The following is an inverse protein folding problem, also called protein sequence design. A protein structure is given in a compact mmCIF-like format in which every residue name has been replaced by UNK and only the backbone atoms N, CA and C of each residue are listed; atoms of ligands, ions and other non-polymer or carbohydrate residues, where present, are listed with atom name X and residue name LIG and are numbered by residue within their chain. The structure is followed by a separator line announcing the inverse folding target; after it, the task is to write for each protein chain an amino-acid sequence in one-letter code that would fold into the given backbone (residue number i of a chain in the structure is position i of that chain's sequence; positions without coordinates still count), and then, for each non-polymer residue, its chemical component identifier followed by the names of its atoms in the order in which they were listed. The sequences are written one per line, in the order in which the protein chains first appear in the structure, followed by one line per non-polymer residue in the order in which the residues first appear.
data_IF_579238776349
#
_entry.id   IF_579238776349
#
_cell.length_a   1.000
_cell.length_b   1.000
_cell.length_c   1.000
_cell.angle_alpha   90.00
_cell.angle_beta   90.00
_cell.angle_gamma   90.00
#
_symmetry.space_group_name_H-M   'P 1'
#
loop_
_entity.id
_entity.type
_entity.pdbx_description
1 polymer ?
#
# COMPACT_ATOMS: atom_id res chain seq x y z
N UNK A 1 62.84 -32.61 -2.93
CA UNK A 1 62.35 -31.03 -3.76
C UNK A 1 60.70 -31.91 -4.25
N UNK A 2 59.86 -31.51 -3.37
CA UNK A 2 59.10 -29.92 -3.45
C UNK A 2 58.49 -29.59 -4.40
N UNK A 3 57.53 -30.22 -5.06
CA UNK A 3 56.26 -29.29 -6.52
C UNK A 3 54.90 -29.76 -5.56
N UNK A 4 54.60 -29.02 -4.81
CA UNK A 4 53.71 -28.02 -4.58
C UNK A 4 52.42 -27.99 -5.46
N UNK A 5 51.02 -28.03 -4.07
CA UNK A 5 49.96 -28.69 -4.41
C UNK A 5 49.36 -26.87 -5.64
N UNK A 6 48.44 -27.27 -6.24
CA UNK A 6 47.75 -26.44 -7.31
C UNK A 6 46.58 -26.90 -7.23
N UNK A 7 45.83 -26.28 -6.14
CA UNK A 7 44.37 -25.97 -6.02
C UNK A 7 43.71 -25.49 -6.68
N UNK A 8 43.06 -26.23 -7.77
CA UNK A 8 42.20 -25.66 -8.69
C UNK A 8 40.72 -25.28 -7.74
N UNK A 9 40.53 -24.07 -7.97
CA UNK A 9 39.60 -23.42 -7.20
C UNK A 9 38.33 -23.73 -7.95
N UNK A 10 37.00 -23.93 -7.10
CA UNK A 10 36.00 -24.08 -7.30
C UNK A 10 34.83 -22.82 -7.62
N UNK A 11 34.88 -22.75 -9.13
CA UNK A 11 34.05 -21.37 -9.79
C UNK A 11 32.43 -21.71 -9.19
N UNK A 12 32.20 -21.35 -8.14
CA UNK A 12 30.87 -21.28 -7.34
C UNK A 12 30.60 -19.66 -7.37
N UNK A 13 30.03 -19.99 -9.31
CA UNK A 13 29.44 -18.80 -9.99
C UNK A 13 27.82 -18.79 -8.87
N UNK A 14 27.66 -18.30 -7.80
CA UNK A 14 26.95 -17.58 -6.97
C UNK A 14 26.16 -16.43 -8.16
N UNK A 15 25.65 -16.54 -9.44
CA UNK A 15 24.94 -14.89 -9.61
C UNK A 15 24.10 -14.39 -8.45
N UNK A 16 24.79 -13.65 -7.90
CA UNK A 16 23.92 -12.51 -6.82
C UNK A 16 22.94 -11.71 -8.23
N UNK A 17 21.55 -12.01 -7.80
CA UNK A 17 20.61 -11.74 -8.24
C UNK A 17 20.40 -10.09 -7.73
N UNK A 18 21.10 -9.05 -8.12
CA UNK A 18 21.72 -7.72 -8.06
C UNK A 18 20.42 -7.13 -9.27
N UNK A 19 19.12 -7.60 -8.65
CA UNK A 19 18.03 -6.82 -10.03
C UNK A 19 16.48 -7.29 -8.24
N UNK A 20 17.05 -6.39 -7.59
CA UNK A 20 15.82 -6.77 -6.45
C UNK A 20 14.46 -6.45 -7.33
N UNK A 21 13.23 -7.20 -7.55
CA UNK A 21 12.42 -7.42 -8.08
C UNK A 21 11.40 -7.10 -6.95
N UNK A 22 11.05 -5.48 -6.64
CA UNK A 22 10.39 -5.56 -5.73
C UNK A 22 9.14 -6.37 -5.14
N UNK A 23 8.76 -6.93 -6.33
CA UNK A 23 8.01 -8.66 -6.32
C UNK A 23 8.19 -9.49 -5.14
N UNK A 24 7.29 -9.83 -4.28
CA UNK A 24 7.32 -10.70 -3.35
C UNK A 24 6.77 -12.51 -3.90
N UNK A 25 7.38 -13.17 -3.62
CA UNK A 25 7.45 -14.49 -4.08
C UNK A 25 6.09 -15.35 -2.76
N UNK A 26 6.34 -14.68 -1.59
CA UNK A 26 4.66 -14.89 -0.59
C UNK A 26 4.42 -13.88 0.00
N UNK A 27 3.43 -12.79 -0.54
CA UNK A 27 3.37 -12.22 -0.12
C UNK A 27 2.66 -11.94 1.19
N UNK A 28 2.56 -13.05 2.06
CA UNK A 28 1.94 -13.50 3.20
C UNK A 28 3.29 -13.70 4.40
N UNK A 29 4.75 -13.89 3.79
CA UNK A 29 6.00 -13.59 4.55
C UNK A 29 6.36 -12.56 4.76
N UNK A 30 6.34 -12.31 6.59
CA UNK A 30 6.66 -10.77 7.09
C UNK A 30 8.22 -10.60 6.49
N UNK A 31 8.92 -11.65 6.39
CA UNK A 31 10.70 -10.67 5.51
C UNK A 31 10.62 -10.28 4.17
N UNK A 32 9.59 -11.11 3.69
CA UNK A 32 9.75 -10.63 2.09
C UNK A 32 8.91 -9.51 1.61
N UNK A 33 7.73 -9.13 2.42
CA UNK A 33 6.92 -7.68 2.72
C UNK A 33 7.86 -6.85 3.13
N UNK A 34 8.60 -6.81 4.10
CA UNK A 34 9.93 -5.42 4.88
C UNK A 34 10.54 -5.67 3.68
N UNK A 35 11.46 -6.22 3.11
CA UNK A 35 12.66 -5.99 2.21
C UNK A 35 12.04 -5.81 0.95
N UNK A 36 10.58 -5.88 0.14
CA UNK A 36 9.81 -4.88 -0.51
C UNK A 36 9.81 -3.84 -0.03
N UNK A 37 8.80 -3.50 0.72
CA UNK A 37 8.65 -1.99 1.52
C UNK A 37 10.08 -1.12 1.17
N UNK A 38 11.53 -2.12 1.67
CA UNK A 38 12.57 -1.11 1.65
C UNK A 38 12.87 -0.52 0.30
N UNK A 39 12.33 -0.95 -0.67
CA UNK A 39 12.82 -0.98 -2.31
C UNK A 39 11.88 0.53 -2.40
N UNK A 40 10.77 0.98 -1.33
CA UNK A 40 10.25 1.60 -1.93
C UNK A 40 10.72 3.27 -0.95
N UNK A 41 10.61 4.10 -1.87
CA UNK A 41 11.33 5.78 -1.44
C UNK A 41 10.39 6.34 -0.25
N UNK A 42 11.31 6.28 1.13
CA UNK A 42 11.47 6.71 2.33
C UNK A 42 10.61 8.42 2.13
N UNK A 43 9.54 8.51 2.82
CA UNK A 43 9.17 9.67 2.89
C UNK A 43 10.06 11.19 3.13
N UNK A 44 10.48 12.02 2.93
CA UNK A 44 11.04 12.98 3.54
C UNK A 44 9.85 13.30 4.99
N UNK A 45 10.78 13.58 6.23
CA UNK A 45 10.08 14.43 7.18
C UNK A 45 10.00 15.84 6.97
N UNK A 46 8.30 15.98 7.51
CA UNK A 46 7.53 17.36 7.43
C UNK A 46 6.21 17.23 7.24
N UNK A 47 5.54 18.37 6.83
CA UNK A 47 4.13 18.61 6.54
C UNK A 47 3.78 17.73 5.73
N UNK A 48 2.47 17.25 5.17
CA UNK A 48 2.30 16.52 4.12
C UNK A 48 0.97 16.33 3.75
N UNK A 49 0.24 17.29 2.74
CA UNK A 49 -1.46 17.53 2.58
C UNK A 49 -1.45 16.30 1.95
N UNK A 50 -2.82 16.16 2.15
CA UNK A 50 -3.89 14.69 0.83
C UNK A 50 -5.10 15.69 0.36
N UNK A 51 -4.55 15.17 -1.03
CA UNK A 51 -6.07 15.59 -1.67
C UNK A 51 -6.47 13.88 -1.96
N UNK A 52 -7.54 14.31 -2.02
CA UNK A 52 -8.46 12.72 -2.64
C UNK A 52 -9.80 13.28 -3.84
N UNK A 53 -10.10 12.18 -4.37
CA UNK A 53 -10.68 12.33 -5.77
C UNK A 53 -11.77 10.84 -5.40
N UNK A 54 -13.14 11.29 -5.32
CA UNK A 54 -13.78 9.88 -5.57
C UNK A 54 -14.48 9.82 -7.27
N UNK A 55 -13.35 8.64 -8.00
CA UNK A 55 -13.68 8.39 -8.93
C UNK A 55 -14.75 7.44 -9.22
N UNK A 56 -15.03 6.15 -8.49
CA UNK A 56 -15.89 5.42 -8.80
C UNK A 56 -16.72 5.00 -7.29
N UNK A 57 -17.85 4.71 -7.64
CA UNK A 57 -18.93 4.66 -5.95
C UNK A 57 -20.07 3.51 -6.36
N UNK A 58 -20.23 2.49 -6.28
CA UNK A 58 -21.49 1.62 -6.36
C UNK A 58 -21.77 1.21 -5.24
N UNK A 59 -23.14 1.14 -4.81
CA UNK A 59 -24.00 0.03 -3.69
C UNK A 59 -24.80 -0.83 -4.76
N UNK A 60 -24.43 -2.40 -4.91
CA UNK A 60 -25.68 -3.17 -5.34
C UNK A 60 -26.58 -3.44 -4.12
N UNK A 61 -27.24 -3.70 -4.41
CA UNK A 61 -28.59 -4.14 -3.08
C UNK A 61 -28.93 -2.83 -2.76
N UNK A 62 -28.46 -1.70 -3.27
CA UNK A 62 -29.22 -0.35 -2.00
C UNK A 62 -29.85 0.93 -2.98
N UNK A 63 -30.72 0.97 -2.66
CA UNK A 63 -31.65 2.30 -3.86
C UNK A 63 -30.73 3.20 -3.90
N UNK A 64 -30.95 3.30 -5.50
CA UNK A 64 -29.79 4.98 -5.93
C UNK A 64 -29.77 5.88 -5.42
N UNK A 65 -31.42 6.43 -5.00
CA UNK A 65 -31.27 7.63 -3.80
C UNK A 65 -30.42 7.66 -2.86
N UNK A 66 -30.48 6.54 -2.12
CA UNK A 66 -29.60 6.38 -0.76
C UNK A 66 -28.02 6.39 -1.35
N UNK A 67 -27.80 5.74 -2.27
CA UNK A 67 -26.56 5.04 -3.12
C UNK A 67 -25.99 6.78 -3.60
N UNK A 68 -26.71 7.66 -3.93
CA UNK A 68 -26.42 8.74 -4.27
C UNK A 68 -26.29 9.71 -3.17
N UNK A 69 -27.20 9.80 -2.34
CA UNK A 69 -26.91 10.32 -0.83
C UNK A 69 -25.19 9.66 0.04
N UNK A 70 -24.88 8.33 -0.17
CA UNK A 70 -23.99 8.37 0.28
C UNK A 70 -23.01 8.45 -0.31
N UNK A 71 -22.98 8.78 -2.18
CA UNK A 71 -21.85 8.97 -2.50
C UNK A 71 -21.52 10.50 -2.47
N UNK A 72 -22.32 11.38 -2.40
CA UNK A 72 -21.98 12.56 -2.26
C UNK A 72 -21.98 13.15 -0.42
N UNK A 73 -21.82 12.28 0.37
CA UNK A 73 -21.74 12.23 1.41
C UNK A 73 -19.76 11.97 1.45
N UNK A 74 -19.56 10.85 0.56
CA UNK A 74 -18.17 10.31 0.48
C UNK A 74 -17.22 11.49 -0.48
N UNK A 75 -18.03 12.03 -0.89
CA UNK A 75 -17.55 13.17 -1.77
C UNK A 75 -17.08 14.02 -1.55
N UNK A 76 -17.76 14.81 -0.43
CA UNK A 76 -17.78 15.70 0.44
C UNK A 76 -16.49 15.57 1.32
N UNK A 77 -16.44 14.30 2.20
CA UNK A 77 -15.63 13.84 2.56
C UNK A 77 -13.99 13.64 1.87
N UNK A 78 -14.12 13.17 0.51
CA UNK A 78 -12.52 13.06 -0.34
C UNK A 78 -11.98 14.00 -0.78
N UNK A 79 -12.91 15.41 -0.54
CA UNK A 79 -12.34 17.04 -0.86
C UNK A 79 -11.69 17.68 0.02
N UNK A 80 -12.13 17.22 1.33
CA UNK A 80 -11.20 17.74 1.87
C UNK A 80 -10.26 17.67 1.95
N UNK A 81 -9.36 18.83 2.48
CA UNK A 81 -7.86 18.45 2.30
C UNK A 81 -7.52 18.18 3.39
N UNK A 82 -6.71 17.11 3.94
CA UNK A 82 -6.13 16.69 5.12
C UNK A 82 -4.40 16.99 5.41
N UNK A 83 -4.29 17.89 5.98
CA UNK A 83 -2.81 17.85 6.79
C UNK A 83 -2.20 16.45 8.00
N UNK A 84 -1.29 16.26 7.35
CA UNK A 84 -0.59 15.72 8.45
C UNK A 84 0.50 15.51 8.41
N UNK A 85 1.80 15.16 9.68
CA UNK A 85 2.84 15.53 9.85
C UNK A 85 3.92 13.58 10.26
N UNK A 86 4.53 13.87 9.22
CA UNK A 86 5.29 12.88 9.16
C UNK A 86 6.90 13.29 10.07
N UNK A 87 7.23 12.64 11.14
CA UNK A 87 8.55 12.71 11.91
C UNK A 87 9.60 11.60 11.66
N UNK A 88 11.25 12.00 11.93
CA UNK A 88 11.76 10.90 11.72
C UNK A 88 11.83 9.68 12.39
N UNK A 89 11.22 9.28 13.44
CA UNK A 89 10.91 8.43 14.36
C UNK A 89 9.64 7.66 13.96
N UNK A 90 8.70 8.38 13.34
CA UNK A 90 7.50 7.48 12.35
C UNK A 90 8.57 6.63 10.77
N UNK A 91 9.20 7.38 10.24
CA UNK A 91 9.76 6.37 9.38
C UNK A 91 10.96 5.35 9.65
N UNK A 92 11.76 5.42 10.47
CA UNK A 92 12.71 4.97 11.58
C UNK A 92 11.95 3.64 12.06
N UNK A 93 10.73 3.83 12.86
CA UNK A 93 10.38 3.09 14.36
C UNK A 93 9.29 1.69 13.33
N UNK A 94 8.96 2.01 12.02
CA UNK A 94 8.36 0.82 11.39
C UNK A 94 7.45 1.71 10.18
N UNK A 95 8.32 2.02 8.82
CA UNK A 95 7.99 2.23 7.83
C UNK A 95 6.82 1.41 6.83
N UNK A 96 6.71 0.28 7.43
CA UNK A 96 5.73 -0.54 6.61
C UNK A 96 4.46 -0.22 7.72
N UNK A 97 4.65 -0.08 9.21
CA UNK A 97 3.20 0.04 9.83
C UNK A 97 2.60 1.42 9.38
N UNK A 98 3.44 2.33 8.95
CA UNK A 98 3.40 3.80 8.64
C UNK A 98 2.03 3.40 7.57
N UNK A 99 3.46 2.85 6.15
CA UNK A 99 2.09 2.28 5.07
C UNK A 99 1.10 2.01 5.21
N UNK A 100 0.98 1.30 6.12
CA UNK A 100 -0.56 0.50 6.61
C UNK A 100 -0.95 1.09 7.13
N UNK A 101 -0.81 2.10 8.27
CA UNK A 101 -1.51 2.83 9.05
C UNK A 101 -2.02 3.80 8.10
N UNK A 102 -1.38 4.60 6.88
CA UNK A 102 -1.92 5.67 6.09
C UNK A 102 -2.86 4.93 5.18
N UNK A 103 -3.10 3.63 5.32
CA UNK A 103 -3.96 3.19 4.03
C UNK A 103 -5.27 2.55 4.86
N UNK A 104 -5.03 2.16 6.06
CA UNK A 104 -6.57 2.31 7.09
C UNK A 104 -6.84 0.72 7.50
N UNK A 105 -5.74 -0.40 6.90
CA UNK A 105 -6.60 -1.72 7.13
C UNK A 105 -6.68 -2.30 8.64
N UNK A 106 -7.27 -3.11 8.85
CA UNK A 106 -7.07 -4.51 9.98
C UNK A 106 -6.60 -5.14 9.48
N UNK A 107 -6.05 -5.91 10.73
CA UNK A 107 -5.43 -7.45 10.53
C UNK A 107 -6.16 -8.22 10.04
N UNK A 108 -7.42 -8.32 9.04
CA UNK A 108 -7.98 -9.61 9.04
C UNK A 108 -7.52 -9.33 7.75
N UNK A 109 -6.64 -8.79 6.61
CA UNK A 109 -6.80 -8.73 5.20
C UNK A 109 -5.00 -9.39 5.10
N UNK A 110 -5.12 -10.78 3.89
CA UNK A 110 -4.55 -11.44 3.35
C UNK A 110 -4.14 -10.94 1.85
N UNK A 111 -2.63 -10.72 1.86
CA UNK A 111 -2.08 -10.12 0.82
C UNK A 111 -2.11 -11.25 -0.62
N UNK A 112 -2.73 -10.90 -1.59
CA UNK A 112 -2.77 -12.12 -2.70
C UNK A 112 -2.01 -11.42 -3.56
N UNK A 113 -1.13 -10.22 -3.80
CA UNK A 113 0.06 -9.83 -4.29
C UNK A 113 0.49 -9.02 -3.84
N UNK A 114 1.80 -8.21 -3.98
CA UNK A 114 2.13 -6.96 -3.57
C UNK A 114 4.25 -6.89 -4.51
N UNK A 115 4.07 -6.14 -5.46
CA UNK A 115 4.98 -5.44 -6.03
C UNK A 115 5.38 -4.10 -5.11
N UNK A 116 6.79 -3.87 -4.85
CA UNK A 116 7.23 -2.76 -5.06
C UNK A 116 8.55 -1.75 -5.48
N UNK A 117 8.55 -2.34 -6.82
CA UNK A 117 9.55 -2.49 -7.95
C UNK A 117 9.54 -0.81 -8.59
N UNK A 118 10.39 -0.27 -8.51
CA UNK A 118 10.81 1.34 -9.35
C UNK A 118 9.89 2.48 -8.61
N UNK A 119 10.06 2.84 -7.49
CA UNK A 119 9.05 3.44 -6.90
C UNK A 119 7.35 3.40 -7.32
N UNK A 120 7.31 2.16 -7.60
CA UNK A 120 5.49 1.64 -7.36
C UNK A 120 5.09 0.65 -6.86
N UNK A 121 4.02 1.21 -6.31
CA UNK A 121 3.40 -0.05 -5.65
C UNK A 121 2.07 -0.37 -5.88
N UNK A 122 1.84 -1.62 -6.34
CA UNK A 122 1.13 -2.33 -6.42
C UNK A 122 0.58 -3.25 -5.92
N UNK A 123 -0.32 -3.66 -5.04
CA UNK A 123 -0.74 -4.73 -4.00
C UNK A 123 -2.24 -5.22 -3.87
N UNK A 124 -2.82 -6.38 -4.42
CA UNK A 124 -3.90 -6.87 -4.11
C UNK A 124 -3.97 -7.56 -2.15
N UNK A 125 -5.08 -7.41 -1.71
CA UNK A 125 -5.28 -7.81 -0.99
C UNK A 125 -6.75 -8.61 -0.18
N UNK A 126 -7.09 -9.30 0.38
CA UNK A 126 -8.22 -9.99 0.36
C UNK A 126 -8.67 -10.22 2.17
N UNK A 127 -9.70 -9.34 2.65
CA UNK A 127 -10.19 -8.94 3.65
C UNK A 127 -11.16 -9.83 4.09
N UNK A 128 -11.30 -10.33 5.46
CA UNK A 128 -12.43 -11.02 5.83
C UNK A 128 -12.91 -10.19 7.03
N UNK A 129 -14.18 -10.69 7.24
CA UNK A 129 -14.70 -9.63 8.49
C UNK A 129 -14.87 -11.37 9.12
N UNK A 130 -14.95 -11.22 10.67
CA UNK A 130 -15.83 -12.17 11.43
C UNK A 130 -16.50 -12.62 11.15
N UNK A 131 -17.98 -11.87 10.95
CA UNK A 131 -19.32 -11.71 10.52
C UNK A 131 -19.08 -12.43 9.17
N UNK A 132 -18.62 -12.81 8.43
CA UNK A 132 -18.65 -13.70 6.97
C UNK A 132 -18.30 -12.67 5.87
N UNK A 133 -18.45 -11.53 6.22
CA UNK A 133 -17.91 -10.11 4.77
C UNK A 133 -16.96 -10.50 4.62
N UNK A 134 -16.29 -10.52 3.35
CA UNK A 134 -15.65 -10.64 2.64
C UNK A 134 -15.29 -9.46 1.76
N UNK A 135 -14.40 -8.88 1.13
CA UNK A 135 -13.66 -7.89 0.21
C UNK A 135 -12.18 -8.04 -0.24
N UNK A 136 -12.02 -7.30 -1.62
CA UNK A 136 -10.85 -7.66 -2.34
C UNK A 136 -10.72 -5.35 -2.14
N UNK A 137 -9.21 -5.80 -2.17
CA UNK A 137 -8.69 -4.19 -1.77
C UNK A 137 -7.18 -4.31 -2.63
N UNK A 138 -7.63 -2.70 -3.87
CA UNK A 138 -6.13 -3.34 -4.79
C UNK A 138 -5.20 -1.66 -4.54
N UNK A 139 -4.52 -1.58 -4.56
CA UNK A 139 -3.62 -0.55 -4.28
C UNK A 139 -2.52 -0.35 -5.90
N UNK A 140 -2.46 0.88 -6.45
CA UNK A 140 -1.74 1.50 -7.55
C UNK A 140 -1.14 2.72 -7.34
N UNK A 141 -0.02 2.64 -7.60
CA UNK A 141 0.13 4.12 -7.57
C UNK A 141 1.84 4.01 -7.23
N UNK A 142 2.50 5.51 -6.94
CA UNK A 142 3.63 5.96 -7.25
C UNK A 142 4.47 6.54 -5.40
N UNK A 143 5.48 5.70 -5.41
CA UNK A 143 6.21 6.32 -3.78
C UNK A 143 7.31 7.00 -4.22
N UNK A 144 7.23 8.56 -3.83
CA UNK A 144 8.29 9.21 -3.70
C UNK A 144 8.88 9.78 -2.59
N UNK A 145 9.92 10.77 -2.39
CA UNK A 145 10.69 11.30 -1.46
C UNK A 145 9.39 12.33 -0.88
N UNK A 146 8.94 12.77 -1.18
CA UNK A 146 8.41 14.16 -1.45
C UNK A 146 6.56 13.76 -2.19
N UNK A 147 6.35 13.38 -2.87
CA UNK A 147 5.09 13.39 -3.23
C UNK A 147 4.44 11.90 -3.33
N UNK A 148 3.13 11.06 -3.02
CA UNK A 148 2.73 9.81 -3.22
C UNK A 148 1.30 10.59 -4.47
N UNK A 149 1.10 9.18 -5.19
CA UNK A 149 0.19 9.25 -6.13
C UNK A 149 -0.67 8.32 -5.98
N UNK A 150 -1.63 7.67 -5.05
CA UNK A 150 -2.15 6.67 -4.72
C UNK A 150 -3.46 6.25 -5.44
N UNK A 151 -4.16 5.03 -5.98
CA UNK A 151 -5.84 4.53 -6.41
C UNK A 151 -5.62 3.41 -5.46
N UNK A 152 -7.17 3.78 -5.04
CA UNK A 152 -6.96 2.48 -4.01
C UNK A 152 -8.43 2.08 -4.45
N UNK A 153 -8.47 1.05 -4.76
CA UNK A 153 -10.03 0.30 -5.17
C UNK A 153 -10.38 -0.85 -4.24
N UNK A 154 -11.64 -0.60 -3.75
CA UNK A 154 -12.45 -1.64 -2.67
C UNK A 154 -13.82 -2.41 -3.55
N UNK A 155 -13.84 -3.65 -3.45
CA UNK A 155 -15.32 -4.09 -3.70
C UNK A 155 -15.28 -5.04 -2.13
N UNK A 156 -16.33 -4.66 -1.60
CA UNK A 156 -16.40 -5.55 -0.31
C UNK A 156 -18.02 -5.74 -0.69
N UNK A 157 -18.17 -6.94 0.07
CA UNK A 157 -19.61 -7.73 0.03
C UNK A 157 -20.08 -7.95 1.67
N UNK A 158 -21.10 -7.59 2.10
CA UNK A 158 -21.60 -7.91 3.43
C UNK A 158 -22.44 -8.70 3.29
N UNK A 159 -21.70 -9.85 4.13
CA UNK A 159 -22.64 -11.51 4.17
C UNK A 159 -23.70 -11.11 4.79
N UNK A 160 -23.97 -10.52 5.75
CA UNK A 160 -25.38 -10.41 6.48
C UNK A 160 -26.35 -9.49 5.72
N UNK A 161 -26.48 -8.66 5.16
CA UNK A 161 -26.85 -7.79 4.29
C UNK A 161 -26.99 -7.96 2.84
N UNK A 162 -25.91 -8.46 2.61
CA UNK A 162 -26.58 -8.59 1.26
C UNK A 162 -25.86 -7.89 0.05
N UNK A 163 -25.55 -7.00 0.69
CA UNK A 163 -25.18 -5.15 0.05
C UNK A 163 -23.59 -5.41 0.03
N UNK A 164 -23.19 -5.25 -1.31
CA UNK A 164 -22.25 -4.75 -2.01
C UNK A 164 -21.81 -3.33 -1.82
N UNK A 165 -20.23 -3.30 -1.99
CA UNK A 165 -19.81 -2.01 -1.95
C UNK A 165 -18.70 -1.49 -2.96
N UNK A 166 -18.35 -0.79 -3.86
CA UNK A 166 -17.56 -0.70 -5.19
C UNK A 166 -17.15 0.52 -4.88
N UNK A 167 -15.78 0.92 -4.52
CA UNK A 167 -15.28 2.31 -4.39
C UNK A 167 -13.46 2.56 -5.12
N UNK A 168 -13.85 3.10 -5.55
CA UNK A 168 -12.09 3.55 -6.12
C UNK A 168 -11.71 5.26 -5.84
N UNK A 169 -11.17 5.30 -4.91
CA UNK A 169 -10.79 6.69 -4.43
C UNK A 169 -9.04 6.81 -5.47
N UNK A 170 -8.73 7.82 -5.97
CA UNK A 170 -7.41 8.29 -5.81
C UNK A 170 -6.87 9.50 -5.18
N UNK A 171 -6.02 9.22 -4.82
CA UNK A 171 -5.31 10.42 -4.14
C UNK A 171 -4.18 10.80 -4.33
N UNK A 172 -3.45 11.82 -3.96
CA UNK A 172 -2.16 12.96 -4.39
C UNK A 172 -1.56 13.06 -2.75
N UNK A 173 -0.65 12.58 -2.40
CA UNK A 173 -0.52 13.61 -0.97
C UNK A 173 1.17 13.71 -1.26
N UNK A 174 1.73 15.30 -0.72
CA UNK A 174 2.23 16.29 -1.40
C UNK A 174 3.10 16.67 -0.05
N UNK A 175 4.49 16.43 0.06
CA UNK A 175 4.83 17.28 0.96
C UNK A 175 4.61 18.89 1.17
N UNK A 176 3.86 19.49 2.07
CA UNK A 176 4.15 21.48 1.93
C UNK A 176 5.46 21.84 2.81
N UNK A 177 5.82 21.53 3.64
CA UNK A 177 7.41 22.04 4.21
C UNK A 177 7.57 21.22 5.56
N UNK A 178 8.01 21.96 6.71
CA UNK A 178 8.21 21.35 7.76
C UNK A 178 7.09 21.32 9.04
N UNK A 179 6.85 20.78 9.40
CA UNK A 179 5.94 20.32 10.32
C UNK A 179 5.76 21.81 11.44
N UNK A 180 4.29 22.32 11.54
CA UNK A 180 3.80 23.26 12.81
C UNK A 180 4.46 22.64 14.05
N UNK A 181 5.33 23.15 14.46
CA UNK A 181 5.94 23.02 15.41
C UNK A 181 4.94 23.30 16.61
#
# INVERSE_FOLDING_TARGET
MRIQMVLSAASALALAACGGSGAVDDPNDPAQLEAAFEELAKPEPGQYTTTSELIEFAMPGVPDKDAQMMRGLMEMGATQEQSMCITKDMIDDGYQDYVKQLQGFSDDCEYESFDASGGRLDAVMNCKDPSGGTGTISFNGTIGETQQDMTVKMDMNDATSGQGMQMTLKSTTTRVGDCPG
#
